data_IF_554287199948
#
_entry.id   IF_554287199948
#
_cell.length_a   1.000
_cell.length_b   1.000
_cell.length_c   1.000
_cell.angle_alpha   90.00
_cell.angle_beta   90.00
_cell.angle_gamma   90.00
#
_symmetry.space_group_name_H-M   'P 1'
#
loop_
_entity.id
_entity.type
_entity.pdbx_description
1 polymer ?
#
# COMPACT_ATOMS: atom_id res chain seq x y z
N UNK A 1 14.81 22.75 -8.70
CA UNK A 1 13.99 21.37 -8.82
C UNK A 1 13.94 21.16 -7.23
N UNK A 2 12.81 20.80 -6.73
CA UNK A 2 12.75 20.00 -5.35
C UNK A 2 12.53 18.16 -6.38
N UNK A 3 13.19 17.49 -5.37
CA UNK A 3 13.52 15.92 -5.30
C UNK A 3 12.47 15.42 -4.46
N UNK A 4 11.36 14.37 -5.09
CA UNK A 4 10.50 13.82 -3.86
C UNK A 4 10.65 12.46 -4.02
N UNK A 5 9.99 11.52 -3.06
CA UNK A 5 10.18 10.16 -2.72
C UNK A 5 9.25 9.94 -1.89
N UNK A 6 8.68 8.61 -2.69
CA UNK A 6 7.85 8.39 -2.61
C UNK A 6 8.44 6.40 -1.65
N UNK A 7 7.90 6.29 -0.55
CA UNK A 7 8.25 5.47 0.54
C UNK A 7 7.36 4.19 0.45
N UNK A 8 7.68 2.84 0.51
CA UNK A 8 6.73 1.91 -0.40
C UNK A 8 7.40 0.89 0.86
N UNK A 9 6.35 0.47 1.75
CA UNK A 9 6.49 -0.63 3.02
C UNK A 9 5.98 -1.37 2.76
N UNK A 10 6.64 -2.95 2.91
CA UNK A 10 5.75 -4.13 2.75
C UNK A 10 5.85 -4.59 4.48
N UNK A 11 5.12 -5.02 4.77
CA UNK A 11 4.87 -6.25 5.80
C UNK A 11 3.74 -7.15 5.78
N UNK A 12 4.70 -8.20 6.80
CA UNK A 12 3.73 -9.62 6.71
C UNK A 12 3.43 -9.43 8.35
N UNK A 13 2.02 -10.08 8.93
CA UNK A 13 1.97 -10.08 10.02
C UNK A 13 0.65 -10.93 10.34
N UNK A 14 1.04 -11.44 11.81
CA UNK A 14 -0.10 -12.67 12.30
C UNK A 14 -1.20 -12.04 12.52
N UNK A 15 -2.67 -12.65 11.61
CA UNK A 15 -3.75 -12.03 11.74
C UNK A 15 -4.82 -13.73 12.05
N UNK A 16 -5.88 -13.60 12.34
CA UNK A 16 -6.50 -14.57 12.41
C UNK A 16 -6.99 -15.53 11.29
N UNK A 17 -6.14 -16.54 10.97
CA UNK A 17 -6.68 -17.36 9.81
C UNK A 17 -5.41 -17.40 9.25
N UNK A 18 -4.51 -16.82 9.54
CA UNK A 18 -3.15 -16.57 8.53
C UNK A 18 -2.32 -15.47 9.05
N UNK A 19 -1.79 -15.26 8.23
CA UNK A 19 -0.76 -13.55 7.42
C UNK A 19 -1.36 -12.63 6.55
N UNK A 20 -1.54 -11.30 7.18
CA UNK A 20 -1.63 -10.50 6.26
C UNK A 20 -0.51 -10.03 5.89
N UNK A 21 -0.81 -10.01 4.22
CA UNK A 21 0.52 -9.09 3.55
C UNK A 21 0.17 -7.67 3.15
N UNK A 22 0.53 -6.62 3.78
CA UNK A 22 0.42 -5.13 3.51
C UNK A 22 1.37 -4.34 3.23
N UNK A 23 1.17 -3.68 1.98
CA UNK A 23 1.55 -2.48 1.54
C UNK A 23 1.10 -1.32 1.79
N UNK A 24 2.51 -0.50 2.10
CA UNK A 24 1.86 0.95 2.94
C UNK A 24 2.55 2.20 1.90
N UNK A 25 1.88 2.94 1.15
CA UNK A 25 2.67 4.88 1.01
C UNK A 25 2.99 5.57 1.61
N UNK A 26 3.66 6.24 1.86
CA UNK A 26 4.11 7.27 2.56
C UNK A 26 5.00 8.16 1.74
N UNK A 27 4.13 9.15 1.02
CA UNK A 27 4.57 10.30 -0.29
C UNK A 27 4.51 11.69 0.12
N UNK A 28 5.73 12.46 0.31
CA UNK A 28 5.59 13.73 0.58
C UNK A 28 4.81 14.89 -0.61
N UNK A 29 3.70 15.12 0.12
CA UNK A 29 2.85 15.77 -0.70
C UNK A 29 1.92 15.49 -1.30
N UNK A 30 1.82 13.66 -1.54
CA UNK A 30 0.43 13.16 -2.01
C UNK A 30 -0.06 12.12 -0.55
N UNK A 31 -1.12 11.40 -1.46
CA UNK A 31 -1.93 10.79 -0.56
C UNK A 31 -1.48 9.19 0.27
N UNK A 32 -1.33 8.76 1.31
CA UNK A 32 -1.29 7.71 1.77
C UNK A 32 -2.23 6.47 1.77
N UNK A 33 -1.73 5.55 0.94
CA UNK A 33 -2.48 4.50 0.55
C UNK A 33 -1.68 2.95 0.99
N UNK A 34 -2.82 2.00 1.71
CA UNK A 34 -2.41 0.81 1.89
C UNK A 34 -3.33 0.15 1.42
N UNK A 35 -2.96 -1.38 1.04
CA UNK A 35 -3.65 -2.43 0.34
C UNK A 35 -3.11 -3.61 1.79
N UNK A 36 -3.81 -4.80 1.86
CA UNK A 36 -3.61 -5.91 2.58
C UNK A 36 -4.25 -6.89 1.57
N UNK A 37 -3.91 -8.19 1.72
CA UNK A 37 -4.61 -9.66 1.65
C UNK A 37 -4.06 -10.39 2.76
N UNK A 38 -4.91 -11.52 3.01
CA UNK A 38 -4.81 -12.75 3.96
C UNK A 38 -4.16 -13.77 3.36
N UNK A 39 -3.63 -14.18 3.54
CA UNK A 39 -2.17 -15.50 3.24
C UNK A 39 -2.19 -16.49 3.56
N UNK A 40 -2.31 -17.74 3.90
CA UNK A 40 -2.17 -18.74 5.06
C UNK A 40 -0.70 -19.36 4.82
N UNK A 41 -0.29 -19.33 5.99
CA UNK A 41 1.38 -19.27 6.46
C UNK A 41 1.75 -19.76 7.62
N UNK A 42 3.29 -20.45 7.98
CA UNK A 42 3.44 -20.70 9.31
C UNK A 42 4.55 -18.95 10.05
N UNK A 43 4.88 -18.77 8.86
CA UNK A 43 5.46 -17.34 9.31
C UNK A 43 5.81 -16.37 8.46
N UNK A 44 5.78 -14.96 8.93
CA UNK A 44 6.04 -14.08 8.06
C UNK A 44 7.07 -13.99 7.21
N UNK A 45 7.79 -14.44 7.55
CA UNK A 45 9.35 -14.16 6.10
C UNK A 45 9.12 -15.54 5.24
N UNK A 46 8.16 -16.66 5.45
CA UNK A 46 8.08 -17.91 4.99
C UNK A 46 6.67 -17.18 3.71
N UNK A 47 5.91 -16.50 4.52
CA UNK A 47 4.42 -16.39 4.01
C UNK A 47 5.54 -14.82 2.62
N UNK A 48 5.98 -14.10 2.93
CA UNK A 48 6.81 -13.29 2.19
C UNK A 48 7.60 -13.86 0.70
N UNK A 49 8.49 -15.07 1.49
CA UNK A 49 9.44 -15.52 0.15
C UNK A 49 8.73 -16.43 -0.61
N UNK A 50 8.01 -17.02 -0.12
CA UNK A 50 6.80 -18.11 -1.15
C UNK A 50 5.66 -17.05 -1.97
N UNK A 51 5.31 -16.43 -1.52
CA UNK A 51 4.38 -15.81 -2.53
C UNK A 51 4.85 -14.42 -3.34
N UNK A 52 5.50 -14.28 -3.75
CA UNK A 52 6.65 -13.31 -4.52
C UNK A 52 5.69 -12.14 -5.52
N UNK A 53 4.61 -12.77 -6.23
CA UNK A 53 4.03 -12.52 -7.34
C UNK A 53 2.45 -11.98 -6.17
N UNK A 54 2.35 -11.95 -4.97
CA UNK A 54 1.50 -10.97 -4.29
C UNK A 54 2.15 -10.10 -3.74
N UNK A 55 3.16 -10.27 -3.27
CA UNK A 55 4.51 -8.97 -2.97
C UNK A 55 4.65 -7.92 -4.19
N UNK A 56 4.89 -8.51 -5.51
CA UNK A 56 5.01 -7.93 -6.60
C UNK A 56 3.85 -6.58 -6.90
N UNK A 57 2.78 -7.97 -6.99
CA UNK A 57 1.22 -7.04 -7.08
C UNK A 57 0.99 -5.70 -6.08
N UNK A 58 1.15 -5.76 -4.49
CA UNK A 58 0.48 -5.33 -3.30
C UNK A 58 1.00 -3.79 -3.50
N UNK A 59 2.76 -4.17 -4.09
CA UNK A 59 3.85 -3.28 -4.29
C UNK A 59 3.03 -2.05 -5.38
N UNK A 60 3.46 -2.58 -6.72
CA UNK A 60 2.82 -2.05 -8.21
C UNK A 60 1.25 -1.48 -7.78
N UNK A 61 0.35 -1.93 -7.21
CA UNK A 61 -1.60 -1.61 -6.80
C UNK A 61 -1.04 -0.03 -5.85
N UNK A 62 0.18 -0.20 -4.46
CA UNK A 62 -0.15 0.80 -3.75
C UNK A 62 0.68 1.94 -4.32
N UNK A 63 1.79 1.63 -5.13
CA UNK A 63 2.50 2.76 -5.84
C UNK A 63 1.62 3.07 -6.90
N UNK A 64 0.90 2.92 -7.47
CA UNK A 64 -0.26 2.99 -8.38
C UNK A 64 -1.12 4.03 -7.60
N UNK A 65 -1.91 3.70 -6.27
CA UNK A 65 -2.81 4.60 -5.48
C UNK A 65 -2.00 5.61 -5.15
N UNK A 66 -0.70 5.58 -4.78
CA UNK A 66 0.13 6.70 -4.21
C UNK A 66 0.56 7.32 -5.15
N UNK A 67 0.56 7.12 -6.30
CA UNK A 67 0.88 8.12 -7.19
C UNK A 67 -0.60 8.95 -8.48
N UNK A 68 -1.76 8.45 -7.96
CA UNK A 68 -2.99 9.02 -8.62
C UNK A 68 -3.13 10.20 -8.06
N UNK A 69 -3.25 11.16 -9.23
CA UNK A 69 -3.44 12.95 -8.45
C UNK A 69 -4.99 12.74 -7.72
N UNK A 70 -4.40 13.16 -5.86
CA UNK A 70 -5.62 13.72 -5.51
C UNK A 70 -6.63 14.01 -6.76
N UNK A 71 -7.36 13.02 -7.10
CA UNK A 71 -8.97 14.36 -7.65
C UNK A 71 -9.47 14.82 -6.23
N UNK A 72 -9.61 16.30 -6.53
CA UNK A 72 -9.71 17.25 -5.94
C UNK A 72 -11.44 16.55 -4.99
N UNK A 73 -11.01 16.22 -4.00
CA UNK A 73 -12.28 16.12 -3.23
C UNK A 73 -12.93 17.16 -2.20
N UNK A 74 -12.21 18.56 -2.99
CA UNK A 74 -12.47 19.72 -2.25
C UNK A 74 -13.07 20.57 -3.43
N UNK A 75 -13.77 19.69 -4.32
CA UNK A 75 -14.82 20.48 -5.53
C UNK A 75 -16.11 20.17 -5.04
N UNK A 76 -16.55 20.63 -3.76
CA UNK A 76 -18.00 20.93 -3.35
C UNK A 76 -18.12 22.02 -3.45
N UNK A 77 -18.62 22.58 -4.50
CA UNK A 77 -19.00 24.28 -4.33
C UNK A 77 -19.47 24.24 -3.06
N UNK A 78 -18.43 25.27 -2.42
CA UNK A 78 -19.70 25.93 -1.42
C UNK A 78 -20.65 26.62 -1.26
N UNK A 79 -21.53 26.71 -1.24
CA UNK A 79 -23.03 26.90 -1.42
C UNK A 79 -22.66 29.10 -1.01
N UNK A 80 -23.36 29.54 -2.15
CA UNK A 80 -23.23 31.22 -2.38
C UNK A 80 -23.73 31.74 -0.77
#
# INVERSE_FOLDING_TARGET
MIERELNITLRAFPKDGGFFIEARSEYEGGMSAAISDLIAGDDATQVLRDNPAIVEQKLGAVARMALMPATDENDLPYPD
#
